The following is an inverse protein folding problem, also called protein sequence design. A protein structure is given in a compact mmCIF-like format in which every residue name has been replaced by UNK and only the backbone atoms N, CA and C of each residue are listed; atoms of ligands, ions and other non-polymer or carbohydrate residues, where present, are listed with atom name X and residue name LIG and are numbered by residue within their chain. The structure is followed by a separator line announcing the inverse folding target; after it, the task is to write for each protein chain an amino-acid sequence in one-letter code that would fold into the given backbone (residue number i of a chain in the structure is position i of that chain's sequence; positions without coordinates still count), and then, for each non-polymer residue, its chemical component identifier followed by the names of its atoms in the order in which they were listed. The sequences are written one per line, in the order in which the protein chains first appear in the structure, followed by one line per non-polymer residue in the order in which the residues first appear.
data_IF_639276120505
#
_entry.id   IF_639276120505
#
_cell.length_a   1.000
_cell.length_b   1.000
_cell.length_c   1.000
_cell.angle_alpha   90.00
_cell.angle_beta   90.00
_cell.angle_gamma   90.00
#
_symmetry.space_group_name_H-M   'P 1'
#
loop_
_entity.id
_entity.type
_entity.pdbx_description
1 polymer ?
#
# COMPACT_ATOMS: atom_id res chain seq x y z
N UNK A 1 3.06 -16.17 -18.40
CA UNK A 1 3.81 -15.11 -19.16
C UNK A 1 5.21 -14.49 -18.88
N UNK A 2 6.16 -14.69 -19.45
CA UNK A 2 7.37 -14.20 -19.01
C UNK A 2 7.96 -13.04 -18.68
N UNK A 3 8.41 -12.82 -17.84
CA UNK A 3 9.60 -11.57 -17.51
C UNK A 3 10.47 -11.07 -18.70
N UNK A 4 10.60 -9.88 -19.16
CA UNK A 4 11.94 -9.81 -20.07
C UNK A 4 12.77 -8.43 -18.96
N UNK A 5 12.27 -7.65 -20.15
CA UNK A 5 13.71 -6.28 -19.36
C UNK A 5 13.19 -5.78 -17.89
N UNK A 6 14.23 -5.71 -17.05
CA UNK A 6 13.75 -4.92 -15.91
C UNK A 6 13.38 -3.67 -16.39
N UNK A 7 12.24 -2.56 -16.07
CA UNK A 7 11.86 -1.49 -16.14
C UNK A 7 12.25 -0.36 -15.34
N UNK A 8 11.85 -0.85 -14.16
CA UNK A 8 12.15 -0.24 -12.98
C UNK A 8 12.33 -1.05 -11.92
N UNK A 9 12.93 -0.37 -10.52
CA UNK A 9 13.23 -1.04 -9.22
C UNK A 9 13.36 0.08 -8.79
N UNK A 10 12.36 0.03 -7.69
CA UNK A 10 11.62 0.29 -6.53
C UNK A 10 12.67 -0.31 -4.91
N UNK A 11 11.68 0.51 -4.02
CA UNK A 11 12.59 0.22 -2.58
C UNK A 11 12.62 -1.16 -2.32
N UNK A 12 11.42 -2.08 -2.50
CA UNK A 12 11.14 -3.58 -2.47
C UNK A 12 10.49 -4.05 -3.14
N UNK A 13 10.50 -3.78 -4.44
CA UNK A 13 9.89 -4.42 -5.98
C UNK A 13 10.71 -4.15 -7.38
N UNK A 14 10.81 -4.93 -8.10
CA UNK A 14 11.12 -4.80 -9.33
C UNK A 14 10.07 -5.19 -10.10
N UNK A 15 10.29 -4.33 -11.19
CA UNK A 15 9.19 -3.83 -12.31
C UNK A 15 9.46 -4.49 -13.45
N UNK A 16 8.98 -5.80 -14.09
CA UNK A 16 9.89 -5.94 -15.36
C UNK A 16 8.77 -5.80 -16.78
N UNK A 17 9.08 -5.67 -18.25
CA UNK A 17 8.50 -5.89 -19.19
C UNK A 17 7.88 -7.31 -19.53
N UNK A 18 6.51 -7.23 -20.23
CA UNK A 18 6.57 -8.59 -20.52
C UNK A 18 6.39 -8.39 -22.25
N UNK A 19 6.14 -10.09 -22.91
CA UNK A 19 5.47 -9.88 -24.24
C UNK A 19 4.51 -8.87 -24.73
N UNK A 20 3.43 -8.80 -23.74
CA UNK A 20 2.33 -7.99 -23.92
C UNK A 20 2.29 -6.56 -23.20
N UNK A 21 2.54 -5.54 -24.31
CA UNK A 21 3.02 -4.09 -23.71
C UNK A 21 2.23 -3.14 -22.60
N UNK A 22 0.65 -3.93 -22.23
CA UNK A 22 -0.09 -3.45 -21.38
C UNK A 22 0.21 -4.41 -20.19
N UNK A 23 0.92 -5.25 -20.11
CA UNK A 23 1.15 -5.95 -18.58
C UNK A 23 2.21 -5.48 -18.05
N UNK A 24 2.41 -6.05 -16.92
CA UNK A 24 3.85 -5.97 -16.21
C UNK A 24 3.88 -7.22 -15.16
N UNK A 25 5.37 -7.57 -15.35
CA UNK A 25 5.84 -8.49 -13.98
C UNK A 25 6.61 -7.42 -12.70
N UNK A 26 5.86 -7.56 -11.57
CA UNK A 26 6.14 -7.26 -10.31
C UNK A 26 7.18 -8.28 -9.58
N UNK A 27 8.04 -7.93 -9.13
CA UNK A 27 8.74 -9.14 -8.46
C UNK A 27 8.96 -8.63 -7.09
N UNK A 28 8.56 -8.84 -6.04
CA UNK A 28 8.85 -8.65 -4.67
C UNK A 28 10.00 -9.15 -3.96
N UNK A 29 10.81 -8.45 -3.66
CA UNK A 29 12.10 -8.48 -2.95
C UNK A 29 12.33 -8.71 -1.54
N UNK A 30 12.76 -9.25 -0.80
CA UNK A 30 13.31 -8.97 0.59
C UNK A 30 13.44 -8.05 1.20
N UNK A 31 13.82 -6.77 0.30
CA UNK A 31 14.22 -5.73 1.30
C UNK A 31 13.62 -4.63 1.63
N UNK A 32 13.63 -4.30 3.06
CA UNK A 32 13.16 -3.52 3.70
C UNK A 32 14.10 -2.63 3.83
N UNK A 33 13.26 -1.00 3.37
CA UNK A 33 13.90 0.35 3.63
C UNK A 33 13.25 1.37 4.37
N UNK A 34 13.66 1.87 5.35
CA UNK A 34 13.51 2.92 6.29
C UNK A 34 14.25 4.17 6.43
N UNK A 35 13.69 4.78 6.96
CA UNK A 35 14.47 6.48 6.72
C UNK A 35 14.73 7.40 5.34
N UNK A 36 13.58 7.50 4.37
CA UNK A 36 14.24 7.34 3.52
C UNK A 36 15.46 7.08 2.78
N UNK A 37 15.42 5.71 2.77
CA UNK A 37 16.76 4.70 2.29
C UNK A 37 17.45 4.83 3.41
N UNK A 38 17.73 5.58 3.90
CA UNK A 38 19.24 5.26 4.88
C UNK A 38 19.24 4.25 5.76
N UNK A 39 18.07 3.55 5.46
CA UNK A 39 18.00 1.69 6.29
C UNK A 39 17.81 0.99 5.68
N UNK A 40 18.45 -0.10 4.91
CA UNK A 40 18.06 -1.00 3.99
C UNK A 40 18.57 -2.37 4.84
N UNK A 41 17.50 -2.94 5.41
CA UNK A 41 18.23 -4.81 5.47
C UNK A 41 16.83 -5.78 4.81
N UNK A 42 17.68 -6.79 4.65
CA UNK A 42 17.27 -7.76 4.04
C UNK A 42 16.74 -8.93 4.98
N UNK A 43 15.17 -9.13 4.63
CA UNK A 43 14.35 -10.27 5.62
C UNK A 43 13.30 -10.87 4.80
N UNK A 44 14.42 -12.71 5.23
CA UNK A 44 13.76 -13.74 4.66
C UNK A 44 12.04 -13.85 4.45
N UNK A 45 11.90 -14.21 3.09
CA UNK A 45 10.54 -14.52 3.33
C UNK A 45 9.48 -13.24 3.16
N UNK A 46 10.05 -12.21 3.19
CA UNK A 46 9.45 -10.88 3.28
C UNK A 46 8.70 -10.67 1.46
N UNK A 47 9.17 -10.75 0.53
CA UNK A 47 9.02 -10.72 -0.69
C UNK A 47 8.00 -11.64 -1.15
N UNK A 48 7.72 -12.78 -0.70
CA UNK A 48 6.71 -14.09 -0.47
C UNK A 48 5.50 -13.38 -0.03
N UNK A 49 5.64 -13.60 1.43
CA UNK A 49 4.65 -12.55 2.58
C UNK A 49 3.83 -11.27 1.49
N UNK A 50 4.57 -10.34 1.39
CA UNK A 50 3.81 -9.05 0.74
C UNK A 50 3.11 -9.60 -0.46
N UNK A 51 3.79 -10.43 -1.33
CA UNK A 51 3.22 -10.47 -2.36
C UNK A 51 1.44 -11.40 -2.61
N UNK A 52 1.55 -12.54 -1.67
CA UNK A 52 0.82 -13.34 -1.13
C UNK A 52 -0.61 -12.62 -0.83
N UNK A 53 -0.07 -11.89 0.60
CA UNK A 53 -0.55 -10.48 0.96
C UNK A 53 -1.18 -10.04 0.00
N UNK A 54 -0.87 -9.00 -1.27
CA UNK A 54 -1.23 -8.11 -1.84
C UNK A 54 -2.06 -8.64 -2.68
N UNK A 55 -1.87 -9.86 -3.00
CA UNK A 55 -2.75 -10.63 -3.88
C UNK A 55 -4.27 -10.54 -3.44
N UNK A 56 -4.57 -11.19 -1.88
CA UNK A 56 -5.37 -11.47 -1.49
C UNK A 56 -5.97 -10.27 -0.82
N UNK A 57 -5.32 -8.82 -0.83
CA UNK A 57 -6.60 -8.02 -0.39
C UNK A 57 -6.72 -7.41 -1.41
N UNK A 58 -6.10 -7.58 -2.75
CA UNK A 58 -6.67 -7.00 -3.93
C UNK A 58 -8.07 -7.93 -4.83
N UNK A 59 -8.05 -8.82 -4.42
CA UNK A 59 -8.52 -9.65 -4.72
C UNK A 59 -10.00 -9.14 -3.87
N UNK A 60 -10.01 -9.19 -2.78
CA UNK A 60 -11.44 -8.47 -1.65
C UNK A 60 -11.58 -7.21 -2.19
N UNK A 61 -10.79 -6.38 -2.60
CA UNK A 61 -10.97 -4.98 -3.06
C UNK A 61 -11.95 -5.20 -4.45
N UNK A 62 -11.96 -5.98 -5.47
CA UNK A 62 -12.40 -6.33 -6.73
C UNK A 62 -13.42 -7.07 -6.34
N UNK A 63 -13.80 -7.67 -5.57
CA UNK A 63 -14.71 -8.33 -5.06
C UNK A 63 -16.27 -7.30 -4.01
N UNK A 64 -15.40 -6.13 -3.77
CA UNK A 64 -16.11 -5.01 -3.51
C UNK A 64 -16.32 -3.96 -4.85
N UNK A 65 -15.76 -4.24 -5.85
CA UNK A 65 -16.00 -3.80 -6.79
C UNK A 65 -15.09 -2.53 -6.90
N UNK A 66 -14.01 -2.76 -7.04
CA UNK A 66 -13.15 -1.19 -6.94
C UNK A 66 -12.07 -1.96 -8.03
N UNK A 67 -11.46 -1.39 -9.11
CA UNK A 67 -10.54 -1.97 -9.84
C UNK A 67 -9.48 -1.88 -9.96
N UNK A 68 -8.55 -2.81 -9.71
CA UNK A 68 -7.18 -2.95 -9.65
C UNK A 68 -6.53 -3.65 -10.46
N UNK A 69 -5.21 -3.34 -10.53
CA UNK A 69 -4.01 -3.24 -11.56
C UNK A 69 -4.10 -5.17 -11.67
N UNK A 70 -4.55 -5.79 -10.40
CA UNK A 70 -4.05 -7.64 -10.30
C UNK A 70 -4.50 -8.78 -11.39
N UNK A 71 -3.73 -9.06 -11.59
CA UNK A 71 -3.81 -10.00 -13.03
C UNK A 71 -4.52 -11.65 -12.28
N UNK A 72 -2.97 -11.84 -11.79
CA UNK A 72 -2.88 -13.44 -11.52
C UNK A 72 -1.45 -13.25 -10.62
N UNK A 73 -1.48 -14.39 -9.54
CA UNK A 73 0.42 -14.56 -8.98
C UNK A 73 0.75 -15.47 -10.24
N UNK A 74 2.15 -15.44 -10.41
CA UNK A 74 2.93 -16.12 -10.79
C UNK A 74 3.85 -17.21 -10.53
N UNK A 75 3.94 -16.79 -9.38
CA UNK A 75 5.25 -17.49 -8.15
C UNK A 75 4.77 -16.68 -6.54
N UNK A 76 6.05 -17.64 -5.67
CA UNK A 76 5.49 -16.70 -4.56
C UNK A 76 5.99 -15.51 -4.18
N UNK A 77 6.66 -14.74 -5.23
CA UNK A 77 7.07 -13.30 -5.13
C UNK A 77 6.95 -12.68 -6.55
N UNK A 78 6.46 -13.28 -7.66
CA UNK A 78 5.83 -12.34 -8.75
C UNK A 78 4.73 -12.79 -8.93
N UNK A 79 4.08 -11.47 -9.34
CA UNK A 79 2.19 -11.10 -9.71
C UNK A 79 2.63 -10.42 -11.20
N UNK A 80 1.22 -11.05 -12.16
CA UNK A 80 0.91 -10.25 -13.31
C UNK A 80 0.12 -9.20 -13.16
N UNK A 81 0.61 -7.74 -13.37
CA UNK A 81 -0.61 -6.98 -13.24
C UNK A 81 -0.82 -5.99 -14.72
N UNK A 82 -1.50 -5.23 -14.85
CA UNK A 82 -2.00 -4.16 -16.06
C UNK A 82 -0.71 -3.38 -15.33
N UNK A 83 -0.34 -2.70 -16.94
CA UNK A 83 0.80 -1.27 -16.92
C UNK A 83 -0.45 -0.53 -16.77
N UNK A 84 -0.24 0.45 -15.93
CA UNK A 84 -1.20 1.53 -15.09
C UNK A 84 -0.16 3.02 -15.87
N UNK A 85 -1.32 3.66 -16.24
CA UNK A 85 -0.56 5.19 -16.02
C UNK A 85 -0.53 5.91 -15.02
N UNK A 86 0.77 5.34 -13.93
CA UNK A 86 0.72 5.93 -12.62
C UNK A 86 0.41 7.56 -12.66
N UNK A 87 -0.31 8.04 -11.54
CA UNK A 87 -1.22 9.47 -10.69
C UNK A 87 0.13 9.85 -9.96
N UNK A 88 0.61 10.86 -10.09
CA UNK A 88 1.77 10.89 -9.26
C UNK A 88 1.24 11.69 -7.61
N UNK A 89 0.46 10.90 -7.13
CA UNK A 89 -0.08 11.33 -5.86
C UNK A 89 -0.39 9.82 -5.40
N UNK A 90 0.10 10.14 -3.80
CA UNK A 90 0.17 8.95 -2.97
C UNK A 90 -2.10 9.61 -2.47
N UNK A 91 -2.43 8.64 -2.17
CA UNK A 91 -3.62 8.96 -0.73
C UNK A 91 -3.39 8.01 -0.13
N UNK A 92 -3.50 8.56 1.08
CA UNK A 92 -3.64 7.91 2.80
C UNK A 92 -4.95 8.17 3.51
N UNK A 93 -5.42 7.47 3.97
CA UNK A 93 -6.84 7.13 4.95
C UNK A 93 -5.90 6.45 6.30
N UNK A 94 -6.27 8.11 6.83
CA UNK A 94 -6.48 7.81 8.96
C UNK A 94 -7.68 7.11 9.79
N UNK A 95 -7.60 6.25 10.04
CA UNK A 95 -8.57 5.77 10.82
C UNK A 95 -8.38 6.04 12.27
N UNK A 96 -6.48 6.12 12.86
CA UNK A 96 -6.16 6.66 13.95
C UNK A 96 -5.16 7.29 13.89
N UNK A 97 -4.52 8.06 14.80
CA UNK A 97 -3.18 9.28 14.28
C UNK A 97 -2.26 8.30 14.70
N UNK A 98 -1.45 8.40 14.26
CA UNK A 98 0.13 7.72 14.20
C UNK A 98 0.90 8.12 13.13
N UNK A 99 2.10 8.02 13.13
CA UNK A 99 3.66 8.68 11.93
C UNK A 99 3.27 10.36 12.01
N UNK A 100 3.30 10.48 10.79
CA UNK A 100 3.68 11.93 10.89
C UNK A 100 2.29 13.06 10.74
N UNK A 101 1.39 12.22 11.23
CA UNK A 101 0.26 13.15 11.63
C UNK A 101 0.43 13.69 13.16
N UNK A 102 0.88 12.52 14.21
CA UNK A 102 1.17 12.78 14.95
C UNK A 102 2.19 14.02 15.39
N UNK A 103 3.34 13.53 14.85
CA UNK A 103 4.63 14.44 14.72
C UNK A 103 4.39 15.80 14.53
N UNK A 104 3.16 15.96 13.20
CA UNK A 104 2.85 17.40 12.70
C UNK A 104 2.05 17.65 13.54
N UNK A 105 1.07 17.80 14.09
CA UNK A 105 -0.46 18.31 14.99
C UNK A 105 0.38 17.84 16.37
N UNK A 106 0.98 17.33 16.67
CA UNK A 106 1.11 16.83 18.01
C UNK A 106 0.01 16.81 18.85
N UNK A 107 -0.65 15.64 18.23
CA UNK A 107 -1.68 14.74 18.83
C UNK A 107 -1.00 13.81 19.39
N UNK A 108 -2.20 12.84 20.17
CA UNK A 108 -1.98 11.45 21.12
C UNK A 108 -2.00 10.97 19.54
N UNK A 109 -0.91 9.57 19.55
CA UNK A 109 -1.21 8.59 19.09
C UNK A 109 -1.96 7.58 19.35
N UNK A 110 -2.84 6.95 18.18
CA UNK A 110 -3.94 5.97 18.46
C UNK A 110 -5.00 6.66 18.87
N UNK A 111 -5.51 8.26 18.97
CA UNK A 111 -6.06 8.66 18.79
C UNK A 111 -7.64 8.31 17.77
N UNK A 112 -8.48 8.03 17.53
CA UNK A 112 -9.38 8.18 16.94
C UNK A 112 -10.01 9.30 16.69
N UNK A 113 -10.17 9.03 14.43
CA UNK A 113 -10.55 9.95 13.72
C UNK A 113 -11.83 9.68 13.47
N UNK A 114 -12.83 10.75 13.63
CA UNK A 114 -14.20 10.34 12.79
C UNK A 114 -14.67 11.93 12.37
N UNK A 115 -14.83 11.89 11.58
CA UNK A 115 -14.47 11.01 10.19
C UNK A 115 -12.85 10.52 9.78
N UNK A 116 -13.10 9.25 9.03
CA UNK A 116 -11.55 9.40 8.60
C UNK A 116 -10.69 10.33 7.98
N UNK A 117 -9.39 10.69 8.06
CA UNK A 117 -8.86 11.31 7.46
C UNK A 117 -8.37 11.29 6.21
N UNK A 118 -8.59 11.77 4.85
CA UNK A 118 -7.86 11.95 3.51
C UNK A 118 -6.64 12.76 3.52
N UNK A 119 -5.76 12.22 3.52
CA UNK A 119 -4.52 12.99 3.35
C UNK A 119 -3.90 12.72 1.81
N UNK A 120 -3.19 14.03 1.06
CA UNK A 120 -2.73 13.76 0.07
C UNK A 120 -1.27 14.02 0.37
N UNK A 121 0.00 13.13 -0.98
CA UNK A 121 1.22 13.07 -0.66
C UNK A 121 1.62 13.38 -2.41
N UNK A 122 2.34 13.88 -2.62
CA UNK A 122 3.38 14.00 -4.13
C UNK A 122 4.35 12.76 -4.12
N UNK A 123 4.03 12.15 -5.25
CA UNK A 123 5.04 11.35 -5.46
C UNK A 123 6.60 11.85 -5.78
N UNK A 124 7.51 12.38 -5.02
CA UNK A 124 8.59 12.82 -4.99
C UNK A 124 9.62 12.63 -4.00
N UNK A 125 10.46 11.34 -4.44
CA UNK A 125 11.53 11.30 -3.36
C UNK A 125 12.84 12.12 -2.46
N UNK A 126 13.06 12.77 -3.57
CA UNK A 126 13.94 13.85 -3.51
C UNK A 126 13.38 14.73 -2.68
N UNK A 127 11.72 15.35 -2.60
CA UNK A 127 11.74 16.44 -1.49
C UNK A 127 10.77 15.51 -0.48
N UNK A 128 11.16 14.04 -0.43
CA UNK A 128 10.51 13.48 1.18
C UNK A 128 8.82 13.16 0.69
N UNK A 129 8.31 13.30 -0.44
CA UNK A 129 7.42 12.78 -0.41
C UNK A 129 6.32 14.07 -0.10
N UNK A 130 5.80 15.59 0.08
CA UNK A 130 5.51 16.84 0.67
C UNK A 130 4.28 16.18 0.56
N UNK A 131 3.87 16.29 1.81
CA UNK A 131 2.23 16.51 1.61
C UNK A 131 1.26 17.67 0.81
N UNK A 132 0.52 17.58 0.27
CA UNK A 132 -0.33 18.27 -0.70
C UNK A 132 -2.02 18.23 -0.32
N UNK A 133 -2.28 19.33 -1.41
CA UNK A 133 -3.96 19.11 -1.06
C UNK A 133 -4.59 18.97 -2.34
N UNK A 134 -6.08 19.16 -2.38
CA UNK A 134 -6.76 19.14 -3.73
C UNK A 134 -6.50 19.79 -4.83
N UNK A 135 -6.19 21.34 -3.91
CA UNK A 135 -5.95 22.74 -5.06
C UNK A 135 -4.35 22.42 -5.68
N UNK A 136 -3.60 21.88 -5.02
CA UNK A 136 -2.24 21.88 -6.07
C UNK A 136 -1.99 20.83 -6.90
N UNK A 137 -3.08 19.64 -6.46
CA UNK A 137 -3.58 19.08 -7.66
C UNK A 137 -3.94 19.27 -8.83
N UNK A 138 -5.11 20.30 -8.82
CA UNK A 138 -5.77 20.94 -9.92
C UNK A 138 -4.59 21.90 -10.58
N UNK A 139 -4.12 22.52 -9.35
CA UNK A 139 -3.03 23.42 -10.02
C UNK A 139 -1.58 23.71 -10.82
N UNK A 140 -1.64 22.33 -10.21
CA UNK A 140 -0.01 21.59 -11.41
C UNK A 140 -0.51 20.88 -12.21
N UNK A 141 -1.41 20.60 -11.88
CA UNK A 141 -2.54 19.67 -13.56
C UNK A 141 -1.87 17.93 -12.90
N UNK A 142 -1.25 17.52 -11.84
CA UNK A 142 -1.28 16.42 -11.59
C UNK A 142 -2.16 15.19 -11.63
N UNK A 143 -3.21 15.80 -11.24
CA UNK A 143 -4.49 14.74 -11.55
C UNK A 143 -5.76 16.00 -12.25
N UNK A 144 -6.45 15.17 -12.75
CA UNK A 144 -7.64 16.29 -13.27
C UNK A 144 -8.32 16.22 -11.56
N UNK A 145 -9.95 16.95 -12.01
CA UNK A 145 -10.93 16.99 -10.92
C UNK A 145 -11.47 15.52 -10.61
N UNK A 146 -12.11 15.16 -11.77
CA UNK A 146 -12.81 13.74 -11.91
C UNK A 146 -12.23 12.38 -11.46
N UNK A 147 -10.82 12.47 -11.96
CA UNK A 147 -9.89 11.03 -11.53
C UNK A 147 -9.95 11.44 -9.87
N UNK A 148 -9.50 12.32 -9.05
CA UNK A 148 -9.20 13.11 -7.92
C UNK A 148 -10.11 12.62 -7.27
N UNK A 149 -11.75 13.03 -7.94
CA UNK A 149 -12.92 12.39 -6.75
C UNK A 149 -12.99 11.19 -6.85
N UNK A 150 -12.67 10.26 -8.02
CA UNK A 150 -12.65 8.65 -7.97
C UNK A 150 -11.69 8.18 -7.17
N UNK A 151 -10.38 8.80 -7.17
CA UNK A 151 -9.63 8.34 -6.32
C UNK A 151 -10.12 8.18 -4.62
N UNK A 152 -10.63 9.69 -4.42
CA UNK A 152 -10.81 9.57 -3.07
C UNK A 152 -12.44 8.96 -2.65
N UNK A 153 -13.19 8.53 -3.77
CA UNK A 153 -14.38 7.60 -3.69
C UNK A 153 -13.62 6.22 -2.79
N UNK A 154 -12.83 5.72 -3.72
CA UNK A 154 -12.26 4.16 -3.85
C UNK A 154 -11.57 4.44 -2.73
N UNK A 155 -10.90 5.27 -2.19
CA UNK A 155 -9.89 5.07 -1.24
C UNK A 155 -10.63 5.13 0.17
N UNK A 156 -12.26 6.14 0.23
CA UNK A 156 -12.74 5.52 1.54
C UNK A 156 -13.66 4.16 1.28
N UNK A 157 -13.50 3.80 0.02
CA UNK A 157 -14.56 2.28 -0.46
C UNK A 157 -13.45 1.60 0.48
N UNK A 158 -12.49 1.39 -0.04
CA UNK A 158 -11.38 0.57 0.18
C UNK A 158 -10.69 0.43 2.00
N UNK A 159 -11.16 1.37 2.52
CA UNK A 159 -11.53 1.45 3.61
C UNK A 159 -12.41 1.14 4.48
N UNK A 160 -13.74 1.05 4.23
CA UNK A 160 -14.92 0.28 4.63
C UNK A 160 -14.76 -1.19 4.54
N UNK A 161 -14.24 -1.51 3.60
CA UNK A 161 -13.75 -2.69 3.11
C UNK A 161 -12.58 -3.49 4.36
N UNK A 162 -11.52 -2.88 4.27
CA UNK A 162 -10.24 -3.35 4.58
C UNK A 162 -10.47 -3.21 6.16
N UNK A 163 -11.13 -2.42 6.84
CA UNK A 163 -11.35 -1.81 8.53
C UNK A 163 -12.07 -3.09 8.63
N UNK A 164 -13.34 -3.77 8.01
CA UNK A 164 -14.36 -4.90 8.41
C UNK A 164 -13.04 -5.53 8.49
N UNK A 165 -12.41 -5.99 7.31
CA UNK A 165 -11.66 -7.51 7.14
C UNK A 165 -10.62 -7.45 8.55
N UNK A 166 -10.23 -6.78 8.95
CA UNK A 166 -9.11 -6.66 9.61
C UNK A 166 -9.40 -6.46 11.15
N UNK A 167 -10.70 -5.92 11.52
CA UNK A 167 -11.40 -5.97 12.80
C UNK A 167 -12.04 -7.05 12.93
N UNK A 168 -12.44 -7.72 12.21
CA UNK A 168 -12.98 -9.37 11.95
C UNK A 168 -11.50 -10.41 12.51
N UNK A 169 -10.70 -9.82 11.80
CA UNK A 169 -8.79 -10.63 12.14
C UNK A 169 -8.57 -10.23 13.67
N UNK A 170 -9.36 -9.08 14.35
CA UNK A 170 -8.81 -8.96 15.69
C UNK A 170 -7.92 -7.52 15.73
N UNK A 171 -7.89 -6.90 14.37
CA UNK A 171 -6.64 -6.04 13.61
C UNK A 171 -7.84 -4.48 13.94
N UNK A 172 -6.66 -4.08 14.30
CA UNK A 172 -6.79 -2.26 13.86
C UNK A 172 -6.26 -1.89 13.18
N UNK A 173 -6.97 -1.26 11.38
CA UNK A 173 -6.29 -0.78 10.53
C UNK A 173 -6.37 1.19 11.02
N UNK A 174 -4.94 1.31 11.18
CA UNK A 174 -4.65 2.54 11.63
C UNK A 174 -4.48 3.50 10.55
N UNK A 175 -3.80 3.18 9.75
CA UNK A 175 -3.90 3.81 8.52
C UNK A 175 -2.95 3.58 6.60
N UNK A 176 -3.50 3.73 6.11
CA UNK A 176 -2.89 2.70 5.02
C UNK A 176 -2.61 3.85 3.45
N UNK A 177 -1.91 3.57 2.75
CA UNK A 177 -1.40 4.31 1.64
C UNK A 177 -2.13 3.30 0.32
N UNK A 178 -2.92 4.37 -0.62
CA UNK A 178 -3.17 3.77 -2.44
C UNK A 178 -2.58 4.47 -2.97
N UNK A 179 -1.71 4.13 -4.00
CA UNK A 179 -1.12 4.77 -5.43
C UNK A 179 -2.37 4.55 -6.20
N UNK A 180 -2.82 4.91 -7.17
CA UNK A 180 -3.42 4.78 -8.28
C UNK A 180 -2.74 5.42 -9.75
N UNK A 181 -3.27 4.68 -10.51
CA UNK A 181 -2.86 4.91 -12.47
C UNK A 181 -4.53 4.88 -13.00
N UNK A 182 -3.83 5.43 -14.23
CA UNK A 182 -5.10 4.93 -15.42
C UNK A 182 -5.15 4.24 -16.37
N UNK A 183 -5.88 3.21 -16.58
CA UNK A 183 -6.07 1.73 -17.66
C UNK A 183 -7.05 1.75 -18.49
N UNK A 184 -6.91 2.63 -19.71
CA UNK A 184 -7.89 2.72 -20.77
C UNK A 184 -8.87 4.45 -20.15
N UNK A 185 -8.47 5.14 -19.49
CA UNK A 185 -8.69 6.22 -19.27
C UNK A 185 -9.28 6.22 -17.93
N UNK A 186 -9.39 4.67 -17.46
CA UNK A 186 -10.33 4.79 -15.94
C UNK A 186 -9.35 4.53 -14.45
N UNK A 187 -10.09 5.18 -13.65
CA UNK A 187 -8.91 5.18 -12.62
C UNK A 187 -8.85 3.74 -12.26
N UNK A 188 -8.28 3.22 -11.46
CA UNK A 188 -7.89 1.18 -11.16
C UNK A 188 -5.96 1.89 -10.09
N UNK A 189 -6.79 0.92 -8.70
CA UNK A 189 -6.09 0.67 -8.02
C UNK A 189 -4.56 -0.32 -8.49
N UNK A 190 -3.13 1.29 -8.13
CA UNK A 190 -1.82 0.25 -8.54
C UNK A 190 -1.46 -0.09 -7.28
N UNK A 191 -0.04 0.03 -7.52
CA UNK A 191 1.36 -0.67 -6.58
C UNK A 191 0.67 -1.62 -5.35
N UNK A 192 0.67 -1.79 -4.72
CA UNK A 192 0.63 -2.56 -3.46
C UNK A 192 -0.49 -2.33 -2.44
N UNK A 193 -0.92 -3.13 -1.52
CA UNK A 193 -1.62 -3.19 -0.12
C UNK A 193 -0.83 -4.31 0.68
N UNK A 194 -0.09 -3.96 1.65
CA UNK A 194 0.97 -5.20 2.41
C UNK A 194 1.14 -4.23 3.92
N UNK A 195 1.66 -4.86 4.17
CA UNK A 195 2.15 -4.25 6.21
C UNK A 195 2.99 -3.22 5.83
N UNK A 196 4.09 -3.24 4.63
CA UNK A 196 4.55 -2.29 4.13
C UNK A 196 4.35 -0.77 4.09
N UNK A 197 3.09 -0.76 3.28
CA UNK A 197 2.30 0.32 3.46
C UNK A 197 1.13 0.48 4.21
N UNK A 198 0.95 0.05 5.07
CA UNK A 198 -0.27 0.21 6.29
C UNK A 198 -0.03 -0.22 7.72
N UNK A 199 -0.11 0.59 8.49
CA UNK A 199 -0.45 0.03 9.95
C UNK A 199 -1.15 -0.40 10.22
N UNK A 200 -1.20 -1.53 11.47
CA UNK A 200 -1.68 -2.52 11.55
C UNK A 200 -1.77 -3.07 13.13
N UNK A 201 -2.20 -2.71 14.18
CA UNK A 201 -2.07 -2.80 15.47
C UNK A 201 -2.88 -4.10 15.42
N UNK A 202 -2.58 -4.63 16.55
CA UNK A 202 -3.50 -6.04 17.36
C UNK A 202 -4.48 -5.38 18.07
N UNK A 203 -5.33 -5.54 17.91
CA UNK A 203 -6.99 -5.12 18.88
C UNK A 203 -6.68 -5.23 20.19
N UNK A 204 -6.02 -6.31 21.01
CA UNK A 204 -6.00 -6.14 21.95
C UNK A 204 -5.25 -5.69 22.99
N UNK A 205 -3.52 -5.55 22.36
CA UNK A 205 -2.69 -5.67 22.94
C UNK A 205 -2.10 -4.21 22.66
N UNK A 206 -2.78 -3.97 21.11
CA UNK A 206 -2.10 -2.80 20.79
C UNK A 206 -0.85 -2.86 20.04
N UNK A 207 0.04 -3.58 20.00
CA UNK A 207 1.00 -3.40 19.69
C UNK A 207 1.36 -3.52 18.06
N UNK A 208 2.09 -3.10 17.09
CA UNK A 208 2.35 -3.12 16.12
C UNK A 208 2.83 -4.11 15.27
N UNK A 209 2.14 -4.39 14.28
CA UNK A 209 2.38 -5.63 13.88
C UNK A 209 2.10 -5.27 11.88
N UNK A 210 3.15 -4.02 11.68
CA UNK A 210 3.32 -3.39 10.44
C UNK A 210 4.64 -2.92 10.10
N UNK A 211 5.06 -2.25 9.33
CA UNK A 211 6.30 -2.07 9.16
C UNK A 211 7.00 -0.91 10.26
N UNK A 212 6.25 -0.51 11.21
CA UNK A 212 6.53 0.67 12.37
C UNK A 212 7.84 -0.24 13.30
N UNK A 213 7.65 -1.77 13.15
CA UNK A 213 8.41 -2.57 14.04
C UNK A 213 9.93 -2.27 13.24
N UNK A 214 9.76 -2.20 12.29
CA UNK A 214 11.48 -1.95 11.80
C UNK A 214 11.81 -0.52 12.17
N UNK A 215 10.85 0.32 11.48
CA UNK A 215 11.22 1.43 11.84
C UNK A 215 11.99 2.10 13.18
N UNK A 216 10.86 1.20 14.11
CA UNK A 216 11.06 1.77 15.76
C UNK A 216 11.87 0.56 16.28
N UNK A 217 12.48 -0.27 15.79
CA UNK A 217 13.71 -1.43 16.21
C UNK A 217 12.67 -2.26 17.09
N UNK A 218 11.62 -2.79 17.08
CA UNK A 218 10.94 -3.33 17.71
C UNK A 218 11.14 -5.17 17.72
N UNK A 219 12.04 -5.33 15.99
CA UNK A 219 12.06 -6.67 16.13
C UNK A 219 10.49 -7.50 15.58
N UNK A 220 10.99 -9.29 15.34
CA UNK A 220 9.90 -9.74 15.12
C UNK A 220 8.91 -9.32 13.71
N UNK A 221 9.59 -8.55 12.89
CA UNK A 221 8.86 -7.92 11.57
C UNK A 221 8.15 -9.04 10.70
N UNK A 222 9.08 -10.22 10.58
CA UNK A 222 8.19 -11.43 9.40
C UNK A 222 7.09 -12.05 10.34
N UNK A 223 7.47 -11.86 11.33
CA UNK A 223 6.50 -13.14 12.37
C UNK A 223 5.34 -12.41 12.74
N UNK A 224 5.44 -10.82 12.59
CA UNK A 224 4.30 -10.04 13.01
C UNK A 224 3.74 -10.01 11.97
N UNK A 225 4.21 -9.96 9.92
CA UNK A 225 3.63 -9.92 9.05
C UNK A 225 2.65 -11.13 8.57
N UNK A 226 3.36 -12.45 8.64
CA UNK A 226 2.73 -13.73 8.47
C UNK A 226 1.82 -13.85 9.73
N UNK A 227 1.55 -13.69 10.99
CA UNK A 227 0.82 -13.50 11.97
C UNK A 227 -0.22 -12.74 11.10
N UNK A 228 -0.33 -11.64 11.02
CA UNK A 228 -1.20 -10.39 9.90
C UNK A 228 -2.08 -11.20 8.87
N UNK A 229 -1.18 -12.01 7.61
CA UNK A 229 -1.44 -12.84 6.94
C UNK A 229 -2.28 -14.05 7.21
N UNK A 230 -2.30 -14.97 8.37
CA UNK A 230 -2.47 -15.81 9.00
C UNK A 230 -3.74 -15.24 9.37
N UNK A 231 -3.85 -14.31 10.08
CA UNK A 231 -5.24 -14.12 11.12
C UNK A 231 -6.22 -13.76 9.66
N UNK A 232 -6.09 -12.92 8.64
CA UNK A 232 -7.18 -12.45 7.69
C UNK A 232 -7.29 -13.76 6.58
N UNK A 233 -6.52 -14.81 7.01
CA UNK A 233 -6.54 -16.29 5.87
C UNK A 233 -6.09 -16.25 4.50
N UNK A 234 -5.01 -15.41 4.79
CA UNK A 234 -3.66 -15.90 3.73
C UNK A 234 -2.99 -16.93 3.96
N UNK A 235 -2.84 -17.72 2.55
CA UNK A 235 -1.71 -18.89 2.66
C UNK A 235 -0.37 -18.70 1.91
N UNK A 236 0.29 -19.15 2.94
CA UNK A 236 1.43 -18.56 3.15
C UNK A 236 2.27 -19.59 2.57
N UNK A 237 1.60 -21.12 2.73
CA UNK A 237 2.46 -22.35 2.13
C UNK A 237 1.90 -22.86 0.80
#
# INVERSE_FOLDING_TARGET
MQKLAELYRGKAKTVFTTENPDLLVLEFRNDTSALDGQRIEQFDRKGMVNNKFNHFIMTKLEEAGIPTQMERLLSDTEVLVKKLDMVPVECVIRNRAAGSLVKRLGIEEGLELNPPLFDLFLKNDAMHDPMINESYCKTFGWVNEEHLARMKELSYKANDVLSKLFDDAGLILVDFKLEFGLFNGEVVLGDEFSPDGSRLWDKKTLNKMDKDRYRQSLGGLIEAYEEVARRIGVKLD
#
